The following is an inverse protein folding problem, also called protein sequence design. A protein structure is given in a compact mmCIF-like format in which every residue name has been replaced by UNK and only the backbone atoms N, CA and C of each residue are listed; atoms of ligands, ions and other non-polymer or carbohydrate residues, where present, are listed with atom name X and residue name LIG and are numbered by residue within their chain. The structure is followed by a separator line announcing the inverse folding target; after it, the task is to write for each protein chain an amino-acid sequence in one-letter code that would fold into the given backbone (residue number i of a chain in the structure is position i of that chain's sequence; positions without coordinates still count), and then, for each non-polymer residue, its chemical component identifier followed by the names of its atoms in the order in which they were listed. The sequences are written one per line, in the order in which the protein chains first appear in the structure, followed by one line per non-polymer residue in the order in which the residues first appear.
data_IF_921091138874
#
_entry.id   IF_921091138874
#
_cell.length_a   1.000
_cell.length_b   1.000
_cell.length_c   1.000
_cell.angle_alpha   90.00
_cell.angle_beta   90.00
_cell.angle_gamma   90.00
#
_symmetry.space_group_name_H-M   'P 1'
#
loop_
_entity.id
_entity.type
_entity.pdbx_description
1 polymer ?
#
# COMPACT_ATOMS: atom_id res chain seq x y z
N UNK A 1 40.68 -17.46 -0.78
CA UNK A 1 39.88 -16.67 -2.02
C UNK A 1 38.50 -16.22 -1.58
N UNK A 2 38.13 -15.43 -0.50
CA UNK A 2 36.83 -15.35 -0.62
C UNK A 2 36.06 -14.44 -1.49
N UNK A 3 35.20 -14.92 -2.27
CA UNK A 3 34.21 -14.30 -3.20
C UNK A 3 33.15 -13.86 -2.17
N UNK A 4 33.38 -12.41 -2.05
CA UNK A 4 32.36 -11.18 -1.07
C UNK A 4 31.33 -11.29 -2.35
N UNK A 5 30.19 -12.48 -1.86
CA UNK A 5 28.71 -12.16 -2.87
C UNK A 5 28.54 -10.71 -2.02
N UNK A 6 28.41 -10.02 -2.93
CA UNK A 6 27.76 -8.66 -2.32
C UNK A 6 26.54 -8.93 -2.72
N UNK A 7 25.79 -9.44 -1.56
CA UNK A 7 24.55 -9.55 -1.56
C UNK A 7 23.66 -7.93 -1.80
N UNK A 8 23.45 -8.26 -3.15
CA UNK A 8 22.74 -6.52 -3.49
C UNK A 8 21.71 -6.57 -2.84
N UNK A 9 21.73 -5.68 -1.86
CA UNK A 9 20.68 -5.70 -0.66
C UNK A 9 19.52 -4.82 -1.66
N UNK A 10 18.30 -5.74 -1.97
CA UNK A 10 17.36 -5.25 -2.62
C UNK A 10 16.88 -4.22 -1.62
N UNK A 11 17.05 -2.97 -2.03
CA UNK A 11 16.80 -1.61 -1.11
C UNK A 11 15.31 -0.73 -1.91
N UNK A 12 14.20 -1.26 -1.01
CA UNK A 12 13.23 -0.45 -1.40
C UNK A 12 13.54 0.74 -0.93
N UNK A 13 13.02 1.55 -1.60
CA UNK A 13 12.71 3.14 -1.50
C UNK A 13 11.64 3.72 -0.67
N UNK A 14 12.39 4.35 0.88
CA UNK A 14 10.91 4.99 1.47
C UNK A 14 11.23 6.31 1.21
N UNK A 15 9.98 6.84 1.09
CA UNK A 15 9.38 8.08 1.39
C UNK A 15 8.93 8.76 2.55
N UNK A 16 9.37 8.78 3.75
CA UNK A 16 8.59 9.44 4.92
C UNK A 16 8.33 10.53 5.14
N UNK A 17 7.49 10.97 5.24
CA UNK A 17 6.31 12.48 5.79
C UNK A 17 5.97 12.29 7.16
N UNK A 18 6.07 13.47 7.60
CA UNK A 18 5.41 13.42 8.98
C UNK A 18 4.47 14.77 8.88
N UNK A 19 2.91 14.81 9.11
CA UNK A 19 2.31 15.81 9.91
C UNK A 19 2.11 16.05 11.13
N UNK A 20 1.69 17.25 11.54
CA UNK A 20 2.05 17.52 13.05
C UNK A 20 2.86 16.39 13.63
N UNK A 21 3.78 16.31 13.59
CA UNK A 21 5.09 14.99 13.73
C UNK A 21 6.17 15.37 13.71
N UNK A 22 7.23 15.39 14.24
CA UNK A 22 8.71 14.74 13.66
C UNK A 22 9.03 13.44 13.31
N UNK A 23 9.52 13.51 11.83
CA UNK A 23 9.97 11.83 11.80
C UNK A 23 11.43 12.09 12.24
N UNK A 24 11.90 11.46 13.71
CA UNK A 24 13.12 11.37 14.41
C UNK A 24 13.35 10.30 13.59
N UNK A 25 14.64 10.23 13.56
CA UNK A 25 15.68 8.80 13.64
C UNK A 25 14.99 7.31 13.78
N UNK A 26 14.71 7.71 14.99
CA UNK A 26 14.31 6.28 15.76
C UNK A 26 12.65 5.72 14.93
N UNK A 27 11.80 6.50 14.81
CA UNK A 27 10.94 6.46 13.85
C UNK A 27 10.95 6.11 12.11
N UNK A 28 12.09 6.51 11.86
CA UNK A 28 12.21 6.10 10.35
C UNK A 28 12.90 4.58 10.67
N UNK A 29 14.11 4.67 11.72
CA UNK A 29 14.43 2.79 12.00
C UNK A 29 13.38 1.81 11.94
N UNK A 30 12.61 1.92 12.77
CA UNK A 30 10.95 1.40 13.10
C UNK A 30 10.47 1.40 11.71
N UNK A 31 10.24 2.01 11.09
CA UNK A 31 9.59 1.90 9.76
C UNK A 31 10.15 0.97 8.70
N UNK A 32 11.00 1.51 8.58
CA UNK A 32 12.51 0.88 7.46
C UNK A 32 12.56 -0.49 8.34
N UNK A 33 12.39 -1.18 9.11
CA UNK A 33 13.00 -2.27 10.29
C UNK A 33 11.54 -3.06 9.84
N UNK A 34 10.63 -2.54 9.93
CA UNK A 34 8.72 -3.47 10.22
C UNK A 34 8.37 -3.50 8.89
N UNK A 35 8.34 -2.31 8.08
CA UNK A 35 8.05 -2.33 6.34
C UNK A 35 9.03 -2.91 5.60
N UNK A 36 10.46 -3.03 6.49
CA UNK A 36 11.52 -4.15 5.46
C UNK A 36 11.13 -5.43 5.32
N UNK A 37 10.49 -5.93 6.01
CA UNK A 37 10.18 -7.16 6.44
C UNK A 37 8.87 -8.23 5.10
N UNK A 38 8.58 -6.71 4.36
CA UNK A 38 7.61 -6.90 3.18
C UNK A 38 8.80 -7.01 2.21
N UNK A 39 9.55 -6.68 2.10
CA UNK A 39 10.33 -6.49 0.85
C UNK A 39 10.90 -7.71 0.02
N UNK A 40 10.78 -9.00 0.66
CA UNK A 40 10.37 -10.33 -0.06
C UNK A 40 9.55 -10.37 -0.90
N UNK A 41 8.23 -9.86 -0.90
CA UNK A 41 7.04 -10.14 -1.58
C UNK A 41 7.03 -9.22 -3.00
N UNK A 42 8.39 -8.14 -3.05
CA UNK A 42 7.97 -7.10 -4.08
C UNK A 42 9.41 -7.18 -4.54
N UNK A 43 9.66 -6.80 -6.08
CA UNK A 43 10.68 -6.44 -6.73
C UNK A 43 11.70 -5.40 -6.01
N UNK A 44 13.07 -5.60 -6.36
CA UNK A 44 13.67 -4.32 -6.45
C UNK A 44 12.86 -3.03 -6.88
N UNK A 45 14.01 -1.98 -6.30
CA UNK A 45 13.27 -0.68 -6.17
C UNK A 45 11.55 -0.10 -6.53
N UNK A 46 11.01 -1.39 -5.37
CA UNK A 46 9.65 -0.69 -5.12
C UNK A 46 9.46 0.15 -4.01
N UNK A 47 8.83 1.24 -4.88
CA UNK A 47 9.08 2.38 -3.60
C UNK A 47 7.59 2.43 -2.76
N UNK A 48 7.71 2.57 -1.45
CA UNK A 48 7.19 2.85 -0.24
C UNK A 48 6.63 4.32 0.42
N UNK A 49 6.05 4.62 0.13
CA UNK A 49 5.58 5.74 0.75
C UNK A 49 4.82 6.33 2.03
N UNK A 50 5.56 6.68 3.01
CA UNK A 50 4.60 6.77 4.50
C UNK A 50 4.47 7.85 4.82
N UNK A 51 3.23 8.24 5.33
CA UNK A 51 2.95 9.08 5.94
C UNK A 51 2.72 9.40 7.61
N UNK A 52 3.07 10.06 8.40
CA UNK A 52 3.08 9.69 9.61
C UNK A 52 2.61 11.10 9.95
N UNK A 53 0.99 11.20 11.01
CA UNK A 53 0.65 11.88 11.49
C UNK A 53 0.16 11.59 13.03
N UNK A 54 0.24 13.30 13.83
CA UNK A 54 -0.32 12.63 14.90
C UNK A 54 -1.56 14.20 15.61
N UNK A 55 -2.78 13.68 15.59
CA UNK A 55 -3.91 14.41 15.81
C UNK A 55 -4.13 14.43 17.35
N UNK A 56 -4.15 15.14 18.34
CA UNK A 56 -4.69 15.10 19.70
C UNK A 56 -3.61 13.58 20.46
N UNK A 57 -4.79 12.78 20.61
CA UNK A 57 -4.39 11.24 21.46
C UNK A 57 -4.03 10.38 21.03
N UNK A 58 -4.39 10.45 19.00
CA UNK A 58 -4.21 9.73 18.00
C UNK A 58 -2.76 9.94 16.94
N UNK A 59 -1.68 8.93 16.83
CA UNK A 59 -0.88 8.74 15.81
C UNK A 59 -1.29 7.71 15.07
N UNK A 60 -1.31 8.39 13.46
CA UNK A 60 -1.68 7.68 12.60
C UNK A 60 -0.45 7.50 11.57
N UNK A 61 -0.26 6.28 11.00
CA UNK A 61 0.34 5.69 9.78
C UNK A 61 -0.36 5.76 8.64
N UNK A 62 0.03 5.91 7.74
CA UNK A 62 -0.44 6.23 6.06
C UNK A 62 0.65 5.16 5.20
N UNK A 63 0.85 4.06 4.80
CA UNK A 63 1.47 3.48 4.12
C UNK A 63 0.70 2.95 2.70
N UNK A 64 1.94 3.50 1.58
CA UNK A 64 1.07 3.85 0.24
C UNK A 64 2.19 2.75 -0.59
N UNK A 65 2.34 1.81 -1.24
CA UNK A 65 2.70 1.17 -2.21
C UNK A 65 2.52 0.86 -3.26
N UNK A 66 3.23 1.92 -4.32
CA UNK A 66 2.48 1.89 -5.66
C UNK A 66 2.61 0.35 -6.45
N UNK A 67 2.10 -0.13 -7.23
CA UNK A 67 2.69 -1.75 -7.59
C UNK A 67 2.44 -1.20 -9.33
N UNK A 68 2.91 -1.98 -10.60
CA UNK A 68 2.11 -2.01 -11.68
C UNK A 68 0.74 -2.12 -11.79
N UNK A 69 0.35 -1.39 -12.12
CA UNK A 69 -1.41 -1.60 -12.22
C UNK A 69 -2.24 -1.94 -11.08
N UNK A 70 -1.86 -1.47 -9.71
CA UNK A 70 -2.23 -1.28 -8.67
C UNK A 70 -2.08 -0.77 -7.49
N UNK A 71 -2.47 -0.30 -6.90
CA UNK A 71 -1.79 0.73 -5.21
C UNK A 71 -2.15 -0.21 -3.94
N UNK A 72 -1.28 -1.01 -3.51
CA UNK A 72 -1.42 -1.26 -2.19
C UNK A 72 -1.67 0.02 -0.92
N UNK A 73 -2.44 0.04 -0.42
CA UNK A 73 -2.70 0.97 0.67
C UNK A 73 -3.13 0.75 1.85
N UNK A 74 -2.51 0.94 3.19
CA UNK A 74 -3.06 0.45 4.71
C UNK A 74 -2.73 1.68 5.46
N UNK A 75 -3.56 2.43 6.36
CA UNK A 75 -3.84 3.40 7.44
C UNK A 75 -4.19 2.99 8.67
N UNK A 76 -3.55 2.77 9.63
CA UNK A 76 -3.95 2.75 11.06
C UNK A 76 -3.50 3.41 11.97
N UNK A 77 -4.14 3.76 13.14
CA UNK A 77 -3.74 4.59 14.36
C UNK A 77 -3.69 4.18 15.42
N UNK A 78 -2.92 4.76 16.41
CA UNK A 78 -2.91 4.31 18.01
C UNK A 78 -2.37 5.22 18.92
N UNK A 79 -2.68 5.05 19.96
CA UNK A 79 -1.82 6.14 21.09
C UNK A 79 -0.24 5.97 21.01
N UNK A 80 0.50 5.04 20.42
CA UNK A 80 1.20 5.36 20.13
C UNK A 80 2.10 4.96 18.43
N UNK A 81 3.08 5.36 17.87
CA UNK A 81 3.09 5.38 16.77
C UNK A 81 3.86 4.19 16.33
N UNK A 82 4.44 3.57 17.61
CA UNK A 82 5.48 2.51 17.01
C UNK A 82 4.45 1.14 16.66
N UNK A 83 3.14 1.23 17.76
CA UNK A 83 1.96 0.32 17.76
C UNK A 83 1.34 0.33 16.74
N UNK A 84 1.33 1.34 15.92
CA UNK A 84 0.63 2.00 14.19
C UNK A 84 1.44 1.26 13.55
N UNK A 85 2.75 1.32 13.53
CA UNK A 85 3.69 0.84 12.37
C UNK A 85 3.50 -0.89 12.38
N UNK A 86 3.41 -1.09 13.63
CA UNK A 86 2.95 -2.79 13.99
C UNK A 86 1.60 -3.36 13.23
N UNK A 87 0.66 -2.57 13.43
CA UNK A 87 -0.65 -2.77 13.16
C UNK A 87 -0.75 -2.74 11.51
N UNK A 88 -0.14 -1.52 11.00
CA UNK A 88 -0.13 -1.54 9.68
C UNK A 88 0.98 -2.52 8.70
N UNK A 89 1.89 -3.15 9.41
CA UNK A 89 2.39 -3.89 8.91
C UNK A 89 1.57 -5.24 8.41
N UNK A 90 1.41 -5.32 9.87
CA UNK A 90 0.23 -6.76 9.69
C UNK A 90 -0.90 -6.79 7.89
N UNK A 91 -1.74 -5.71 8.18
CA UNK A 91 -2.53 -5.42 7.70
C UNK A 91 -1.94 -5.57 6.33
N UNK A 92 -1.11 -4.69 5.42
CA UNK A 92 -0.09 -4.58 4.51
C UNK A 92 -0.12 -6.13 4.32
N UNK A 93 0.80 -7.09 4.93
CA UNK A 93 0.82 -8.26 4.51
C UNK A 93 -0.79 -9.25 4.16
N UNK A 94 -1.20 -9.07 5.46
CA UNK A 94 -2.85 -9.54 5.03
C UNK A 94 -3.16 -9.55 3.62
N UNK A 95 -3.15 -8.38 3.25
CA UNK A 95 -3.83 -7.87 1.90
C UNK A 95 -3.01 -8.43 1.11
N UNK A 96 -1.44 -8.32 1.09
CA UNK A 96 -0.81 -8.85 -0.14
C UNK A 96 -1.12 -10.22 0.13
N UNK A 97 -1.34 -11.38 0.76
CA UNK A 97 -1.49 -12.89 0.85
C UNK A 97 -3.13 -13.10 0.59
N UNK A 98 -3.34 -11.99 0.64
CA UNK A 98 -5.06 -12.26 0.40
C UNK A 98 -5.31 -12.16 -0.68
N UNK A 99 -4.96 -11.15 -1.18
CA UNK A 99 -5.25 -10.53 -3.32
C UNK A 99 -4.36 -11.37 -3.84
N UNK A 100 -3.18 -12.09 -3.95
CA UNK A 100 -1.95 -12.81 -4.07
C UNK A 100 -2.71 -13.49 -5.72
N UNK A 101 -3.67 -14.17 -5.58
CA UNK A 101 -4.21 -14.49 -6.57
C UNK A 101 -4.56 -13.20 -7.92
N UNK A 102 -5.49 -12.76 -7.10
CA UNK A 102 -6.22 -11.20 -7.99
C UNK A 102 -5.15 -10.24 -8.55
N UNK A 103 -3.95 -10.68 -7.74
CA UNK A 103 -2.87 -8.90 -8.43
C UNK A 103 -2.25 -10.02 -9.23
N UNK A 104 -1.88 -11.63 -9.44
CA UNK A 104 -0.83 -11.84 -10.02
C UNK A 104 -1.72 -12.37 -11.61
N UNK A 105 -3.27 -12.86 -11.62
CA UNK A 105 -3.71 -12.86 -12.28
C UNK A 105 -4.01 -11.49 -13.50
N UNK A 106 -3.75 -10.08 -13.39
CA UNK A 106 -3.08 -9.16 -13.86
C UNK A 106 -1.86 -9.02 -14.45
N UNK A 107 -1.33 -9.27 -15.57
CA UNK A 107 0.09 -9.68 -16.24
C UNK A 107 0.61 -8.38 -15.57
N UNK A 108 -0.01 -7.32 -16.11
CA UNK A 108 1.04 -5.90 -15.15
C UNK A 108 1.14 -6.18 -13.77
N UNK A 109 0.80 -6.36 -12.96
CA UNK A 109 0.72 -6.61 -11.24
C UNK A 109 2.10 -7.78 -11.25
N UNK A 110 1.57 -8.31 -12.10
CA UNK A 110 2.78 -9.70 -11.91
C UNK A 110 4.38 -9.11 -11.75
N UNK A 111 4.59 -8.13 -12.51
CA UNK A 111 5.56 -7.82 -12.73
C UNK A 111 6.53 -6.76 -11.72
N UNK A 112 5.38 -6.93 -10.77
CA UNK A 112 6.16 -5.76 -9.53
C UNK A 112 6.85 -6.68 -8.08
N UNK A 113 6.38 -7.95 -8.36
CA UNK A 113 6.05 -8.93 -7.54
C UNK A 113 7.24 -9.30 -7.77
N UNK A 114 7.92 -9.90 -6.71
CA UNK A 114 9.28 -11.26 -6.85
C UNK A 114 8.66 -12.76 -7.32
N UNK A 115 9.79 -13.04 -8.28
CA UNK A 115 9.10 -14.60 -8.75
C UNK A 115 8.94 -15.43 -7.49
N UNK A 116 9.63 -15.64 -6.09
CA UNK A 116 9.64 -16.54 -4.94
C UNK A 116 8.24 -16.30 -4.53
N UNK A 117 7.75 -15.12 -4.68
CA UNK A 117 6.83 -14.84 -3.94
C UNK A 117 5.51 -15.53 -5.03
N UNK A 118 5.30 -15.17 -6.54
CA UNK A 118 4.77 -15.86 -7.78
C UNK A 118 4.42 -17.75 -7.76
N UNK A 119 6.02 -18.06 -6.67
CA UNK A 119 5.92 -19.40 -7.37
C UNK A 119 5.59 -19.94 -5.94
N UNK A 120 5.27 -18.93 -4.49
CA UNK A 120 4.82 -19.95 -3.90
C UNK A 120 3.52 -20.42 -4.02
N UNK A 121 3.18 -21.90 -4.00
CA UNK A 121 2.30 -22.51 -4.21
C UNK A 121 1.60 -23.20 -2.81
N UNK A 122 2.31 -22.27 -1.40
CA UNK A 122 1.44 -22.64 -0.16
C UNK A 122 0.01 -22.05 -0.36
N UNK A 123 -0.71 -22.67 -1.09
CA UNK A 123 -2.54 -21.95 -1.00
C UNK A 123 -2.50 -22.39 0.33
N UNK A 124 -2.98 -21.17 0.93
CA UNK A 124 -3.68 -20.65 2.49
C UNK A 124 -4.88 -20.21 1.25
N UNK A 125 -5.83 -21.21 1.81
CA UNK A 125 -6.91 -20.54 1.20
C UNK A 125 -7.88 -19.97 2.06
N UNK A 126 -7.40 -18.77 1.85
CA UNK A 126 -8.38 -17.19 2.70
C UNK A 126 -9.31 -17.34 1.86
N UNK A 127 -10.75 -18.28 1.42
CA UNK A 127 -12.28 -18.26 1.03
C UNK A 127 -12.40 -17.37 1.50
N UNK A 128 -12.08 -15.92 1.48
CA UNK A 128 -12.94 -14.70 2.05
C UNK A 128 -12.94 -14.00 -0.18
N UNK A 129 -13.89 -14.83 -0.52
CA UNK A 129 -14.53 -14.61 -1.94
C UNK A 129 -15.34 -12.72 -1.74
N UNK A 130 -15.04 -12.13 -2.67
CA UNK A 130 -15.03 -10.73 -2.44
C UNK A 130 -16.44 -10.95 -3.44
N UNK A 131 -17.78 -11.08 -3.01
CA UNK A 131 -18.81 -10.60 -3.17
C UNK A 131 -19.37 -9.21 -2.83
N UNK A 132 -19.81 -8.99 -4.29
CA UNK A 132 -20.13 -7.94 -4.92
C UNK A 132 -21.67 -7.72 -4.24
N UNK A 133 -21.74 -7.20 -3.31
CA UNK A 133 -22.77 -7.22 -2.26
C UNK A 133 -24.04 -6.17 -2.75
N UNK A 134 -23.95 -5.16 -3.67
CA UNK A 134 -25.10 -4.13 -4.46
C UNK A 134 -23.69 -3.44 -5.43
N UNK A 135 -24.96 -3.71 -6.98
CA UNK A 135 -24.31 -3.00 -7.75
C UNK A 135 -25.62 -1.93 -8.05
N UNK A 136 -24.82 -0.22 -8.40
CA UNK A 136 -25.64 0.54 -9.02
C UNK A 136 -25.74 0.57 -10.19
N UNK A 137 -25.96 1.12 -11.13
CA UNK A 137 -26.51 1.65 -12.59
C UNK A 137 -26.85 2.89 -12.25
N UNK A 138 -26.10 3.78 -13.17
CA UNK A 138 -26.39 4.98 -13.34
C UNK A 138 -26.70 5.37 -15.06
N UNK A 139 -27.85 5.77 -15.18
CA UNK A 139 -27.88 6.35 -16.57
C UNK A 139 -27.49 7.52 -16.70
N UNK A 140 -26.54 7.34 -17.90
CA UNK A 140 -25.08 8.67 -17.89
C UNK A 140 -25.81 9.16 -19.06
N UNK A 141 -26.03 10.76 -19.18
CA UNK A 141 -26.56 11.17 -20.41
C UNK A 141 -25.44 11.84 -20.84
N UNK A 142 -24.83 12.00 -22.11
CA UNK A 142 -23.32 12.45 -22.38
C UNK A 142 -23.79 14.16 -22.41
N UNK A 143 -23.07 14.93 -21.75
CA UNK A 143 -23.18 16.13 -21.58
C UNK A 143 -22.19 16.82 -22.22
N UNK A 144 -22.07 18.17 -22.16
CA UNK A 144 -21.06 19.17 -22.95
C UNK A 144 -20.25 19.76 -21.63
N UNK A 145 -18.80 20.08 -21.78
CA UNK A 145 -18.28 20.01 -21.35
C UNK A 145 -18.14 21.15 -20.37
N UNK A 146 -18.57 22.39 -20.79
CA UNK A 146 -19.58 23.74 -19.99
C UNK A 146 -20.77 23.53 -19.23
N UNK A 147 -21.78 22.31 -19.49
CA UNK A 147 -22.73 22.19 -18.90
C UNK A 147 -22.41 21.24 -17.93
N UNK A 148 -21.62 20.47 -17.88
CA UNK A 148 -20.69 19.48 -16.66
C UNK A 148 -20.29 20.27 -15.90
N UNK A 149 -19.47 21.31 -16.29
CA UNK A 149 -18.44 22.47 -15.08
C UNK A 149 -20.08 22.98 -14.37
N UNK A 150 -21.66 23.33 -15.10
CA UNK A 150 -22.13 24.07 -14.28
C UNK A 150 -22.74 23.37 -13.14
N UNK A 151 -23.17 22.09 -13.38
CA UNK A 151 -23.74 21.08 -12.74
C UNK A 151 -22.96 20.63 -11.88
N UNK A 152 -21.70 20.19 -11.78
CA UNK A 152 -20.65 20.11 -11.34
C UNK A 152 -20.77 21.64 -10.01
N UNK A 153 -20.62 22.55 -10.01
CA UNK A 153 -20.50 23.94 -9.18
C UNK A 153 -21.81 24.14 -8.66
N UNK A 154 -22.73 23.76 -9.37
CA UNK A 154 -24.73 23.63 -8.48
C UNK A 154 -24.36 22.71 -7.92
N UNK A 155 -23.48 21.78 -7.24
CA UNK A 155 -23.70 20.67 -6.64
C UNK A 155 -22.44 20.81 -5.64
N UNK A 156 -21.83 22.28 -5.98
CA UNK A 156 -21.03 22.80 -4.74
C UNK A 156 -19.81 21.87 -4.73
N UNK A 157 -19.18 21.40 -5.98
CA UNK A 157 -18.24 20.37 -6.12
C UNK A 157 -17.22 21.97 -6.97
N UNK A 158 -16.06 21.74 -6.39
CA UNK A 158 -15.00 22.89 -7.00
C UNK A 158 -13.97 21.88 -8.05
#
# INVERSE_FOLDING_TARGET
MFISQKKELMIMRYTITGRNIEVTPGLKAAVEKKIGKLEHFFTPDTEVIVALSAQKDQQKIEVTIPVKGNTIRAEESSTDMYVSIDLVEEIIERQIRRYKKKLIDKKQSALAFSQAFIEDEEDTSYEDDIQIVKTKKFAMKPVNPEEACLQMEMLGHT
#
